data_IF_232690150151
#
_entry.id   IF_232690150151
#
_cell.length_a   1.000
_cell.length_b   1.000
_cell.length_c   1.000
_cell.angle_alpha   90.00
_cell.angle_beta   90.00
_cell.angle_gamma   90.00
#
_symmetry.space_group_name_H-M   'P 1'
#
loop_
_entity.id
_entity.type
_entity.pdbx_description
1 polymer ?
#
# COMPACT_ATOMS: atom_id res chain seq x y z
N UNK A 1 -2.02 10.02 -5.90
CA UNK A 1 -2.49 9.00 -5.22
C UNK A 1 -2.32 9.16 -3.72
N UNK A 2 -2.07 10.50 -3.24
CA UNK A 2 -1.71 11.33 -1.85
C UNK A 2 -3.51 11.02 -1.23
N UNK A 3 -4.12 11.60 -1.02
CA UNK A 3 -5.62 11.43 -0.63
C UNK A 3 -6.06 10.34 -0.80
N UNK A 4 -5.66 8.45 -1.61
CA UNK A 4 -5.66 7.37 -1.48
C UNK A 4 -5.28 6.67 -0.74
N UNK A 5 -3.74 7.11 -0.13
CA UNK A 5 -2.65 6.73 0.92
C UNK A 5 -3.30 7.82 2.45
N UNK A 6 -3.80 8.59 2.72
CA UNK A 6 -4.21 9.50 3.09
C UNK A 6 -5.66 8.70 4.18
N UNK A 7 -6.82 8.45 2.75
CA UNK A 7 -7.92 7.54 3.19
C UNK A 7 -7.40 6.06 4.12
N UNK A 8 -6.70 5.03 3.36
CA UNK A 8 -5.68 3.80 3.65
C UNK A 8 -5.51 4.38 5.09
N UNK A 9 -4.59 5.58 5.40
CA UNK A 9 -3.57 5.08 6.76
C UNK A 9 -2.29 4.86 6.34
N UNK A 10 -2.13 5.21 5.84
CA UNK A 10 -0.65 4.74 5.17
C UNK A 10 0.07 6.31 5.72
N UNK A 11 1.50 5.83 6.00
CA UNK A 11 2.02 7.57 6.81
C UNK A 11 3.05 7.81 5.59
N UNK A 12 3.98 7.35 4.73
CA UNK A 12 3.98 7.40 3.04
C UNK A 12 2.81 7.99 2.44
N UNK A 13 3.51 9.20 1.36
CA UNK A 13 2.93 9.09 0.53
C UNK A 13 2.42 8.23 -0.72
N UNK A 14 1.61 7.77 -0.59
CA UNK A 14 1.24 6.67 -1.99
C UNK A 14 1.43 7.51 -3.10
N UNK A 15 2.60 7.31 -3.56
CA UNK A 15 2.80 7.35 -5.26
C UNK A 15 2.57 5.92 -6.36
N UNK A 16 2.55 6.17 -7.23
CA UNK A 16 2.05 4.71 -8.33
C UNK A 16 3.07 4.10 -8.40
N UNK A 17 4.21 4.67 -8.01
CA UNK A 17 5.77 3.65 -8.29
C UNK A 17 5.56 3.23 -6.65
N UNK A 18 5.12 3.21 -5.81
CA UNK A 18 4.65 2.34 -4.73
C UNK A 18 4.09 1.21 -4.73
N UNK A 19 3.11 1.32 -5.16
CA UNK A 19 2.12 0.51 -6.19
C UNK A 19 2.61 -0.54 -7.04
N UNK A 20 3.58 -0.51 -7.92
CA UNK A 20 3.83 -1.15 -8.54
C UNK A 20 4.93 -1.69 -8.42
N UNK A 21 5.69 -0.75 -7.06
CA UNK A 21 6.45 -2.08 -6.41
C UNK A 21 6.41 -2.96 -5.72
N UNK A 22 4.89 -2.41 -4.74
CA UNK A 22 4.39 -3.96 -3.77
C UNK A 22 3.94 -5.00 -4.82
N UNK A 23 3.60 -4.69 -6.12
CA UNK A 23 2.66 -5.35 -7.03
C UNK A 23 4.14 -6.24 -7.79
N UNK A 24 5.17 -5.85 -7.95
CA UNK A 24 6.46 -6.39 -8.33
C UNK A 24 7.06 -7.22 -8.26
N UNK A 25 7.44 -7.27 -6.68
CA UNK A 25 7.50 -8.28 -5.44
C UNK A 25 6.35 -9.43 -5.38
N UNK A 26 5.18 -9.00 -5.39
CA UNK A 26 4.17 -10.36 -5.28
C UNK A 26 4.07 -11.17 -6.83
N UNK A 27 4.43 -10.47 -8.08
CA UNK A 27 4.81 -10.99 -9.24
C UNK A 27 5.75 -11.65 -9.03
N UNK A 28 7.12 -11.40 -8.44
CA UNK A 28 8.22 -12.40 -8.27
C UNK A 28 7.92 -13.18 -7.62
N UNK A 29 7.39 -13.38 -6.37
CA UNK A 29 7.26 -14.27 -5.53
C UNK A 29 5.88 -15.42 -6.07
N UNK A 30 5.60 -15.13 -7.23
CA UNK A 30 4.01 -16.09 -7.42
C UNK A 30 4.45 -17.16 -8.52
N UNK A 31 4.34 -18.13 -7.92
CA UNK A 31 4.58 -19.63 -8.63
C UNK A 31 4.15 -19.87 -10.21
N UNK A 32 2.72 -18.79 -10.52
CA UNK A 32 2.40 -18.86 -11.32
C UNK A 32 2.38 -17.54 -12.02
N UNK A 33 3.45 -16.62 -12.05
CA UNK A 33 4.30 -15.62 -12.80
C UNK A 33 5.58 -15.93 -13.31
N UNK A 34 6.21 -16.23 -14.29
CA UNK A 34 7.76 -16.31 -14.90
C UNK A 34 8.28 -15.16 -14.84
N UNK A 35 9.39 -15.57 -14.85
CA UNK A 35 10.05 -13.81 -15.43
C UNK A 35 10.12 -12.29 -16.75
N UNK A 36 9.58 -13.73 -17.61
CA UNK A 36 9.15 -13.20 -19.15
C UNK A 36 8.29 -12.81 -18.90
N UNK A 37 7.03 -13.37 -18.42
CA UNK A 37 5.76 -12.74 -17.89
C UNK A 37 5.99 -11.57 -16.84
N UNK A 38 6.69 -11.46 -16.12
CA UNK A 38 6.32 -10.60 -15.30
C UNK A 38 7.05 -8.93 -15.93
N UNK A 39 8.34 -9.26 -16.70
CA UNK A 39 8.77 -8.44 -17.86
C UNK A 39 7.80 -7.65 -18.57
N UNK A 40 6.51 -8.79 -19.21
CA UNK A 40 5.55 -7.99 -19.92
C UNK A 40 5.00 -7.38 -19.03
N UNK A 41 4.19 -7.54 -18.23
CA UNK A 41 3.25 -6.87 -17.03
C UNK A 41 3.81 -5.83 -16.24
N UNK A 42 4.96 -5.92 -16.05
CA UNK A 42 5.82 -4.40 -15.91
C UNK A 42 6.71 -3.70 -16.81
N UNK A 43 6.19 -4.14 -18.11
CA UNK A 43 6.76 -3.69 -19.55
C UNK A 43 8.21 -3.15 -19.53
N UNK A 44 9.29 -3.92 -18.68
CA UNK A 44 10.55 -4.00 -18.52
C UNK A 44 11.53 -4.67 -19.80
N UNK A 45 12.62 -4.40 -20.32
CA UNK A 45 12.75 -4.91 -21.58
C UNK A 45 13.54 -5.81 -20.84
N UNK A 46 14.40 -5.70 -19.41
CA UNK A 46 14.86 -6.83 -19.42
C UNK A 46 14.74 -7.18 -17.51
N UNK A 47 14.94 -7.97 -16.75
CA UNK A 47 15.01 -8.65 -15.59
C UNK A 47 15.63 -7.84 -14.15
N UNK A 48 16.98 -7.43 -15.38
CA UNK A 48 17.66 -6.34 -14.90
C UNK A 48 16.79 -4.94 -13.87
N UNK A 49 16.22 -4.71 -14.91
CA UNK A 49 15.32 -3.23 -14.30
C UNK A 49 14.28 -3.50 -13.27
N UNK A 50 13.87 -4.86 -13.20
CA UNK A 50 12.88 -5.28 -11.40
C UNK A 50 14.63 -5.98 -10.25
N UNK A 51 15.56 -6.41 -10.81
CA UNK A 51 16.50 -6.29 -9.81
C UNK A 51 16.99 -5.16 -9.45
N UNK A 52 17.58 -4.00 -10.11
CA UNK A 52 17.55 -2.71 -9.08
C UNK A 52 16.53 -1.96 -8.80
N UNK A 53 15.96 -1.93 -9.34
CA UNK A 53 15.03 -1.19 -8.80
C UNK A 53 13.57 -1.69 -8.10
N UNK A 54 12.91 -2.84 -8.04
CA UNK A 54 12.06 -3.62 -6.75
C UNK A 54 13.08 -4.71 -6.55
N UNK A 55 13.76 -5.39 -6.59
CA UNK A 55 14.38 -6.56 -5.80
C UNK A 55 15.05 -5.76 -4.28
N UNK A 56 14.77 -4.48 -4.17
CA UNK A 56 15.81 -3.95 -3.31
C UNK A 56 15.07 -4.24 -1.85
N UNK A 57 16.09 -4.36 -0.62
CA UNK A 57 15.77 -4.75 0.54
C UNK A 57 15.10 -6.32 1.41
N UNK A 58 15.44 -6.73 2.36
CA UNK A 58 15.37 -8.07 2.71
C UNK A 58 14.03 -8.35 3.04
N UNK A 59 12.98 -8.85 2.44
CA UNK A 59 11.44 -9.23 2.95
C UNK A 59 11.52 -10.99 3.32
N UNK A 60 12.40 -11.68 3.30
CA UNK A 60 12.47 -12.91 3.81
C UNK A 60 12.91 -12.75 4.92
N UNK A 61 12.43 -14.05 6.33
CA UNK A 61 12.92 -14.23 7.35
C UNK A 61 13.81 -14.83 7.42
N UNK A 62 15.11 -14.30 7.31
CA UNK A 62 16.28 -14.28 7.63
C UNK A 62 16.86 -15.19 8.90
N UNK A 63 16.49 -14.85 9.70
CA UNK A 63 16.42 -15.65 11.08
C UNK A 63 16.34 -16.84 11.34
N UNK A 64 14.66 -17.37 11.00
CA UNK A 64 13.86 -18.53 10.54
C UNK A 64 14.85 -19.38 9.66
N UNK A 65 15.95 -18.94 8.77
CA UNK A 65 16.39 -19.31 7.34
C UNK A 65 17.63 -20.02 8.59
N UNK A 66 18.40 -19.12 8.92
CA UNK A 66 19.91 -19.52 10.19
C UNK A 66 19.31 -20.63 10.74
N UNK A 67 18.27 -20.10 11.78
CA UNK A 67 17.70 -21.27 12.79
C UNK A 67 17.33 -22.51 12.10
N UNK A 68 16.78 -23.01 10.96
CA UNK A 68 16.20 -24.02 10.20
C UNK A 68 15.17 -24.13 10.92
N UNK A 69 14.20 -22.66 11.08
CA UNK A 69 13.13 -22.71 11.18
C UNK A 69 12.10 -22.47 10.48
N UNK A 70 10.71 -23.18 10.03
CA UNK A 70 9.58 -22.10 9.45
C UNK A 70 9.23 -21.02 9.04
N UNK A 71 9.74 -20.05 8.32
CA UNK A 71 9.61 -18.85 7.80
C UNK A 71 7.95 -17.80 8.01
N UNK A 72 8.17 -17.02 9.09
CA UNK A 72 7.09 -16.36 9.19
C UNK A 72 6.71 -15.17 8.02
N UNK A 73 6.36 -16.13 6.87
CA UNK A 73 6.63 -14.99 6.08
C UNK A 73 5.28 -14.07 5.80
N UNK A 74 3.62 -14.12 6.53
CA UNK A 74 2.58 -13.11 6.55
C UNK A 74 3.36 -12.07 7.73
N UNK A 75 4.48 -12.51 8.71
CA UNK A 75 4.71 -11.61 9.87
C UNK A 75 5.73 -10.46 8.52
N UNK A 76 6.71 -11.01 7.95
CA UNK A 76 7.49 -10.41 7.12
C UNK A 76 7.13 -9.50 6.46
N UNK A 77 5.79 -10.09 5.65
CA UNK A 77 5.37 -9.68 4.47
C UNK A 77 4.32 -8.28 5.59
N UNK A 78 3.88 -8.33 5.90
CA UNK A 78 2.95 -7.02 6.97
C UNK A 78 4.34 -5.84 7.44
N UNK A 79 4.60 -6.60 8.41
CA UNK A 79 6.10 -5.52 8.48
C UNK A 79 7.05 -5.17 7.91
N UNK A 80 6.79 -5.37 6.45
CA UNK A 80 7.64 -4.82 5.39
C UNK A 80 6.98 -3.88 4.48
N UNK A 81 5.63 -4.41 4.46
CA UNK A 81 4.64 -3.42 3.83
C UNK A 81 4.52 -2.09 4.39
N UNK A 82 4.00 -1.37 3.55
CA UNK A 82 3.71 0.27 3.42
C UNK A 82 2.37 -0.03 4.68
N UNK A 83 1.57 -1.13 4.85
CA UNK A 83 0.40 -1.04 5.80
C UNK A 83 1.40 -1.31 7.13
N UNK A 84 2.73 -1.70 7.45
CA UNK A 84 3.00 -1.59 8.88
C UNK A 84 2.59 -0.31 9.41
N UNK A 85 2.12 0.62 9.00
CA UNK A 85 2.03 2.07 9.62
C UNK A 85 0.31 2.83 10.23
N UNK A 86 -0.28 1.43 9.62
CA UNK A 86 -1.87 1.50 9.49
C UNK A 86 -1.71 0.88 11.05
N UNK A 87 -2.86 2.20 11.57
CA UNK A 87 -3.23 2.00 13.14
C UNK A 87 -4.77 1.22 13.16
N UNK A 88 -4.60 -0.29 13.31
CA UNK A 88 -5.75 -0.68 13.53
C UNK A 88 -7.38 0.02 14.14
N UNK A 89 -6.67 0.61 15.49
CA UNK A 89 -8.05 1.88 15.99
C UNK A 89 -8.35 2.96 15.24
N UNK A 90 -7.39 3.32 13.96
CA UNK A 90 -7.97 4.09 13.09
C UNK A 90 -9.49 4.30 13.12
N UNK A 91 -10.04 4.97 13.14
CA UNK A 91 -11.61 5.01 12.26
C UNK A 91 -11.23 5.09 10.98
N UNK A 92 -12.19 4.06 10.24
CA UNK A 92 -11.95 4.15 8.97
C UNK A 92 -13.85 4.45 8.59
N UNK A 93 -14.65 3.71 9.28
CA UNK A 93 -16.03 3.74 9.27
C UNK A 93 -16.60 4.76 10.19
N UNK A 94 -17.89 5.29 9.81
CA UNK A 94 -18.24 6.62 10.73
C UNK A 94 -19.99 5.98 11.34
N UNK A 95 -20.16 5.40 11.58
CA UNK A 95 -21.62 4.58 12.63
C UNK A 95 -22.27 5.17 12.40
N UNK A 96 -22.61 6.61 12.81
CA UNK A 96 -23.12 8.15 12.61
C UNK A 96 -22.81 9.24 11.69
N UNK A 97 -23.13 9.07 10.15
CA UNK A 97 -22.71 9.89 9.04
C UNK A 97 -23.58 11.68 9.54
N UNK A 98 -24.08 11.52 10.33
CA UNK A 98 -25.15 12.36 10.41
C UNK A 98 -24.75 13.82 11.56
N UNK A 99 -23.55 13.43 12.16
CA UNK A 99 -22.81 14.32 12.97
C UNK A 99 -21.68 15.24 11.91
N UNK A 100 -21.29 14.40 10.88
CA UNK A 100 -20.46 15.51 9.94
C UNK A 100 -21.17 16.62 9.64
N UNK A 101 -22.33 16.95 9.01
CA UNK A 101 -23.33 17.89 8.94
C UNK A 101 -23.50 18.78 9.98
N UNK A 102 -22.89 18.52 11.04
CA UNK A 102 -22.85 19.46 12.23
C UNK A 102 -21.25 20.01 12.66
N UNK A 103 -20.25 19.57 11.23
CA UNK A 103 -19.20 20.08 11.57
C UNK A 103 -18.89 21.62 10.76
N UNK A 104 -17.97 22.51 11.55
CA UNK A 104 -18.48 24.38 11.01
C UNK A 104 -18.44 24.40 9.89
N UNK A 105 -17.19 23.62 9.46
CA UNK A 105 -16.57 23.83 8.04
C UNK A 105 -17.71 23.20 7.08
N UNK A 106 -18.23 22.23 7.09
CA UNK A 106 -18.76 21.57 6.13
C UNK A 106 -20.33 22.30 5.93
N UNK A 107 -20.81 23.22 7.55
CA UNK A 107 -22.00 23.93 7.29
C UNK A 107 -21.98 25.28 6.29
N UNK A 108 -20.39 25.40 6.82
CA UNK A 108 -20.45 26.76 6.05
C UNK A 108 -20.09 26.57 4.33
N UNK A 109 -19.45 25.36 4.04
CA UNK A 109 -20.00 25.36 2.78
C UNK A 109 -21.01 24.93 1.96
N UNK A 110 -21.94 24.53 2.67
CA UNK A 110 -23.34 24.02 2.56
C UNK A 110 -24.13 25.88 2.54
N UNK A 111 -23.50 26.91 2.99
CA UNK A 111 -24.68 28.24 3.16
C UNK A 111 -23.89 28.77 2.03
N UNK A 112 -22.91 28.46 1.69
CA UNK A 112 -21.93 29.25 0.60
C UNK A 112 -22.27 28.37 -0.95
N UNK A 113 -22.79 27.33 -1.04
CA UNK A 113 -23.17 26.59 -2.15
C UNK A 113 -25.08 27.32 -2.27
N UNK A 114 -25.88 27.33 -0.79
CA UNK A 114 -27.14 28.07 -1.29
C UNK A 114 -27.10 28.82 -1.83
N UNK A 115 -25.99 29.95 -1.79
CA UNK A 115 -26.04 31.41 -1.89
C UNK A 115 -25.36 31.46 -3.19
N UNK A 116 -25.06 30.26 -3.77
CA UNK A 116 -24.85 30.22 -5.54
C UNK A 116 -25.98 29.86 -6.46
N UNK A 117 -26.80 29.42 -5.72
CA UNK A 117 -27.98 29.03 -6.47
C UNK A 117 -29.02 30.25 -6.29
#
# INVERSE_FOLDING_TARGET
>A
MKRGGEITGFEEVTKPYSLRYGAAKAFNDSPDVSNELQNVMLQHASIDTFVRHYSVGIHVDAQAIVRGMPAQKQLMRFACSMSRSIDPRRPYKLEESSAVNRVPRVVALEELKQARE
#
